data_IF_861973964492
#
_entry.id   IF_861973964492
#
_cell.length_a   1.000
_cell.length_b   1.000
_cell.length_c   1.000
_cell.angle_alpha   90.00
_cell.angle_beta   90.00
_cell.angle_gamma   90.00
#
_symmetry.space_group_name_H-M   'P 1'
#
loop_
_entity.id
_entity.type
_entity.pdbx_description
1 polymer ?
#
# COMPACT_ATOMS: atom_id res chain seq x y z
N UNK A 1 34.89 -5.01 12.16
CA UNK A 1 34.42 -6.43 11.34
C UNK A 1 33.79 -6.79 12.56
N UNK A 2 34.08 -7.50 13.53
CA UNK A 2 33.40 -8.13 14.72
C UNK A 2 32.16 -8.36 15.18
N UNK A 3 32.11 -6.46 15.66
CA UNK A 3 30.99 -6.07 16.35
C UNK A 3 29.37 -5.62 15.12
N UNK A 4 29.92 -5.85 13.84
CA UNK A 4 28.49 -5.81 12.98
C UNK A 4 28.34 -7.21 12.39
N UNK A 5 29.00 -8.43 12.40
CA UNK A 5 28.47 -9.80 12.60
C UNK A 5 27.39 -9.78 13.54
N UNK A 6 27.84 -9.52 15.09
CA UNK A 6 26.87 -9.50 16.26
C UNK A 6 25.72 -8.57 16.27
N UNK A 7 26.05 -7.50 15.55
CA UNK A 7 24.70 -6.22 15.22
C UNK A 7 23.82 -6.91 14.20
N UNK A 8 24.28 -7.82 13.11
CA UNK A 8 23.49 -8.59 12.56
C UNK A 8 22.62 -9.32 12.90
N UNK A 9 23.60 -10.50 13.27
CA UNK A 9 22.77 -11.70 14.48
C UNK A 9 21.52 -11.17 15.32
N UNK A 10 21.73 -10.33 15.97
CA UNK A 10 21.46 -9.60 17.17
C UNK A 10 19.48 -8.75 16.25
N UNK A 11 20.41 -8.18 14.97
CA UNK A 11 18.82 -7.75 14.02
C UNK A 11 18.16 -8.91 13.59
N UNK A 12 18.40 -9.79 13.16
CA UNK A 12 18.18 -10.88 12.48
C UNK A 12 17.06 -11.99 13.24
N UNK A 13 17.99 -11.81 14.46
CA UNK A 13 16.79 -12.35 15.69
C UNK A 13 15.28 -12.00 15.74
N UNK A 14 15.74 -10.22 16.13
CA UNK A 14 14.85 -9.68 16.30
C UNK A 14 13.54 -9.33 15.05
N UNK A 15 13.88 -9.22 13.67
CA UNK A 15 13.35 -9.31 12.83
C UNK A 15 12.78 -10.85 12.75
N UNK A 16 13.52 -11.97 13.02
CA UNK A 16 12.41 -13.39 13.13
C UNK A 16 11.46 -13.14 13.86
N UNK A 17 11.78 -12.97 15.10
CA UNK A 17 10.85 -12.97 16.86
C UNK A 17 9.71 -11.60 15.75
N UNK A 18 9.70 -11.01 15.03
CA UNK A 18 8.78 -10.08 14.65
C UNK A 18 7.92 -10.13 13.84
N UNK A 19 8.81 -11.05 12.80
CA UNK A 19 8.05 -11.01 11.43
C UNK A 19 7.06 -12.42 11.61
N UNK A 20 5.94 -12.41 12.56
CA UNK A 20 4.94 -13.20 12.23
C UNK A 20 3.40 -12.30 12.12
N UNK A 21 2.54 -12.82 11.92
CA UNK A 21 0.86 -12.66 11.69
C UNK A 21 0.66 -11.98 13.52
N UNK A 22 1.23 -12.96 14.38
CA UNK A 22 1.02 -12.36 16.13
C UNK A 22 1.38 -11.10 15.90
N UNK A 23 2.78 -10.85 16.00
CA UNK A 23 2.99 -9.25 16.06
C UNK A 23 2.01 -8.08 14.85
N UNK A 24 2.05 -8.55 13.82
CA UNK A 24 1.62 -7.50 13.13
C UNK A 24 -0.09 -7.25 13.39
N UNK A 25 -0.64 -8.23 14.27
CA UNK A 25 -1.85 -8.19 14.84
C UNK A 25 -1.89 -7.04 15.90
N UNK A 26 -0.51 -7.68 16.72
CA UNK A 26 -0.32 -7.03 18.07
C UNK A 26 -0.60 -5.29 18.33
N UNK A 27 -0.33 -4.65 17.36
CA UNK A 27 -0.14 -3.04 17.12
C UNK A 27 -0.73 -3.02 15.68
N UNK A 28 -1.51 -1.06 15.84
CA UNK A 28 -1.79 -0.70 14.49
C UNK A 28 -0.59 -0.84 13.36
N UNK A 29 -0.84 -1.02 12.48
CA UNK A 29 0.14 -1.32 11.55
C UNK A 29 -0.70 -1.55 10.26
N UNK A 30 -0.37 -0.30 8.96
CA UNK A 30 -0.87 -0.40 8.00
C UNK A 30 -0.51 -1.76 6.91
N UNK A 31 0.41 -2.60 7.14
CA UNK A 31 0.34 -3.92 6.98
C UNK A 31 -0.37 -4.90 7.20
N UNK A 32 -1.52 -4.46 8.37
CA UNK A 32 -2.39 -5.03 8.78
C UNK A 32 -3.59 -5.35 7.70
N UNK A 33 -3.41 -4.52 6.83
CA UNK A 33 -4.69 -4.50 6.07
C UNK A 33 -4.37 -4.88 4.64
N UNK A 34 -2.94 -4.59 4.25
CA UNK A 34 -2.44 -5.13 2.82
C UNK A 34 -2.25 -6.58 3.02
N UNK A 35 -2.13 -7.12 4.26
CA UNK A 35 -1.73 -8.84 4.01
C UNK A 35 -3.44 -8.96 4.29
N UNK A 36 -4.40 -8.87 4.68
CA UNK A 36 -6.02 -9.22 4.78
C UNK A 36 -6.18 -9.28 3.39
N UNK A 37 -5.95 -8.47 2.41
CA UNK A 37 -6.74 -8.14 0.78
C UNK A 37 -5.66 -8.80 0.38
N UNK A 38 -3.80 -9.01 0.55
CA UNK A 38 -3.02 -9.75 -0.26
C UNK A 38 -3.22 -9.70 -1.99
N UNK A 39 -3.45 -8.04 -2.06
CA UNK A 39 -3.69 -7.45 -3.89
C UNK A 39 -2.71 -6.68 -3.73
N UNK A 40 -2.35 -6.40 -4.82
CA UNK A 40 -1.15 -5.65 -5.20
C UNK A 40 -1.52 -3.77 -4.87
N UNK A 41 -3.11 -3.77 -6.23
CA UNK A 41 -3.39 -2.45 -5.75
C UNK A 41 -3.97 -2.18 -4.28
N UNK A 42 -4.47 -3.17 -3.59
CA UNK A 42 -4.44 -3.03 -1.85
C UNK A 42 -3.51 -2.55 -1.71
N UNK A 43 -2.70 -3.07 -1.61
CA UNK A 43 -1.03 -2.59 -0.74
C UNK A 43 -0.62 -1.12 -1.57
N UNK A 44 -0.60 -1.12 -2.59
CA UNK A 44 -0.41 0.62 -3.12
C UNK A 44 -1.32 1.86 -2.01
N UNK A 45 -2.45 1.13 -1.99
CA UNK A 45 -3.56 2.39 -1.26
C UNK A 45 -3.12 1.79 -0.22
N UNK A 46 -2.87 1.02 0.63
CA UNK A 46 -2.57 1.02 2.27
C UNK A 46 -0.88 1.79 2.20
N UNK A 47 -0.06 1.77 0.99
CA UNK A 47 1.07 2.51 1.00
C UNK A 47 0.87 3.97 1.28
N UNK A 48 0.21 4.66 -0.13
CA UNK A 48 -0.20 5.69 -0.05
C UNK A 48 -0.85 6.52 0.72
N UNK A 49 -1.53 5.65 1.75
CA UNK A 49 -2.17 6.16 2.96
C UNK A 49 -1.59 6.22 4.60
N UNK A 50 -0.49 5.59 4.04
CA UNK A 50 0.16 5.16 5.19
C UNK A 50 1.38 6.44 5.74
N UNK A 51 0.66 7.44 6.23
CA UNK A 51 1.80 8.66 6.83
C UNK A 51 0.76 8.95 8.08
N UNK A 52 1.05 9.00 8.93
CA UNK A 52 0.75 9.60 10.12
C UNK A 52 0.75 8.95 11.89
N UNK A 53 -0.37 9.12 12.64
CA UNK A 53 -0.33 8.06 13.36
C UNK A 53 -0.96 6.94 12.82
N UNK A 54 -0.54 5.61 13.41
CA UNK A 54 -0.67 4.37 12.77
C UNK A 54 -2.25 3.84 13.23
N UNK A 55 -2.73 4.00 14.72
CA UNK A 55 -4.16 3.85 14.73
C UNK A 55 -5.07 4.43 13.67
N UNK A 56 -4.29 5.99 13.65
CA UNK A 56 -5.32 6.79 12.55
C UNK A 56 -5.47 6.25 11.02
N UNK A 57 -4.53 5.86 10.54
CA UNK A 57 -3.98 5.26 9.60
C UNK A 57 -4.93 3.48 9.03
N UNK A 58 -4.73 2.86 10.58
CA UNK A 58 -5.58 1.26 10.00
C UNK A 58 -6.67 1.71 10.45
N UNK A 59 -7.46 2.47 10.85
CA UNK A 59 -9.06 2.93 11.30
C UNK A 59 -9.79 3.66 10.13
N UNK A 60 -8.51 4.49 9.24
CA UNK A 60 -9.08 4.84 7.91
C UNK A 60 -9.01 3.85 6.97
N UNK A 61 -8.10 2.67 6.83
CA UNK A 61 -8.07 1.92 5.91
C UNK A 61 -9.22 1.14 6.09
N UNK A 62 -9.06 0.68 6.79
CA UNK A 62 -10.72 -0.32 7.33
C UNK A 62 -11.46 0.13 7.24
N UNK A 63 -12.33 1.60 6.66
CA UNK A 63 -13.40 2.20 6.32
C UNK A 63 -13.14 1.62 4.68
N UNK A 64 -12.45 1.93 4.28
CA UNK A 64 -12.55 1.76 2.43
C UNK A 64 -13.09 0.45 2.18
N UNK A 65 -13.79 0.54 1.17
CA UNK A 65 -14.06 -0.98 0.69
C UNK A 65 -13.39 -1.32 -0.51
N UNK A 66 -11.99 -1.95 -0.88
CA UNK A 66 -11.59 -2.20 -1.97
C UNK A 66 -11.82 -2.71 -2.95
N UNK A 67 -13.56 -3.15 -2.99
CA UNK A 67 -14.04 -3.92 -4.29
C UNK A 67 -14.19 -3.05 -5.32
N UNK A 68 -14.41 -1.37 -5.02
CA UNK A 68 -14.77 -0.16 -5.35
C UNK A 68 -13.64 -0.26 -6.54
N UNK A 69 -12.48 -0.76 -6.42
CA UNK A 69 -11.75 -0.89 -7.85
C UNK A 69 -11.81 -1.31 -9.05
N UNK A 70 -12.88 -2.24 -9.00
CA UNK A 70 -13.75 -3.19 -9.99
C UNK A 70 -14.83 -2.44 -10.50
N UNK A 71 -15.20 -1.21 -10.12
CA UNK A 71 -16.17 -0.84 -10.33
C UNK A 71 -16.21 0.78 -11.65
N UNK A 72 -17.36 0.95 -11.79
CA UNK A 72 -17.46 2.20 -13.07
C UNK A 72 -17.01 3.65 -11.71
N UNK A 73 -16.56 4.19 -12.66
CA UNK A 73 -16.44 5.75 -11.90
C UNK A 73 -17.63 6.63 -11.10
N UNK A 74 -18.90 6.50 -11.53
CA UNK A 74 -20.18 7.12 -11.23
C UNK A 74 -20.17 6.41 -9.62
N UNK A 75 -20.19 4.75 -9.90
CA UNK A 75 -20.26 3.91 -8.19
C UNK A 75 -18.95 4.43 -7.25
N UNK A 76 -18.28 4.67 -7.78
CA UNK A 76 -16.38 5.06 -7.17
C UNK A 76 -16.71 6.47 -6.13
N UNK A 77 -17.22 6.77 -6.99
CA UNK A 77 -17.50 8.74 -6.48
C UNK A 77 -18.88 8.85 -5.58
N UNK A 78 -19.49 7.75 -5.99
CA UNK A 78 -20.78 7.65 -4.78
C UNK A 78 -20.32 7.35 -3.61
N UNK A 79 -19.66 6.14 -3.55
CA UNK A 79 -19.44 5.35 -2.40
C UNK A 79 -18.45 5.80 -1.45
N UNK A 80 -17.40 6.36 -2.12
CA UNK A 80 -16.11 7.69 -1.49
C UNK A 80 -16.90 8.92 -0.87
N UNK A 81 -17.92 8.93 -1.14
CA UNK A 81 -19.29 10.68 -0.57
C UNK A 81 -18.21 10.83 0.87
N UNK A 82 -18.58 11.97 1.39
CA UNK A 82 -17.51 12.49 2.59
C UNK A 82 -16.84 12.05 3.23
N UNK A 83 -15.67 10.92 2.42
CA UNK A 83 -14.43 10.62 2.90
C UNK A 83 -13.55 11.44 2.74
N UNK A 84 -12.71 11.68 4.07
CA UNK A 84 -11.86 12.55 4.05
C UNK A 84 -10.85 12.12 5.36
N UNK A 85 -9.61 12.11 4.77
CA UNK A 85 -8.06 11.85 4.99
C UNK A 85 -7.09 13.15 5.63
N UNK A 86 -6.66 13.22 6.46
CA UNK A 86 -5.77 14.50 6.66
C UNK A 86 -6.02 15.11 5.58
N UNK A 87 -4.93 15.59 4.90
CA UNK A 87 -5.02 16.56 3.77
C UNK A 87 -5.63 16.10 2.44
N UNK A 88 -5.88 14.98 2.18
CA UNK A 88 -6.90 14.44 1.15
C UNK A 88 -8.30 14.37 1.52
N UNK A 89 -8.66 15.34 1.10
CA UNK A 89 -10.54 15.66 0.50
C UNK A 89 -11.11 14.54 -0.07
N UNK A 90 -12.12 14.65 -0.08
CA UNK A 90 -13.29 13.59 -0.54
C UNK A 90 -12.62 13.65 -2.33
N UNK A 91 -12.65 14.61 -2.88
CA UNK A 91 -12.17 14.29 -4.34
C UNK A 91 -10.74 13.70 -4.78
N UNK A 92 -9.98 14.20 -3.58
CA UNK A 92 -8.82 13.54 -3.75
C UNK A 92 -8.43 11.93 -3.53
N UNK A 93 -9.53 11.26 -2.45
CA UNK A 93 -9.43 9.82 -2.78
C UNK A 93 -10.22 9.27 -3.56
N UNK A 94 -11.48 10.08 -4.19
CA UNK A 94 -12.42 9.71 -5.09
C UNK A 94 -11.18 9.88 -6.57
N UNK A 95 -10.26 10.36 -7.20
CA UNK A 95 -9.57 10.29 -7.92
C UNK A 95 -8.55 9.20 -7.82
N UNK A 96 -7.69 9.15 -6.61
CA UNK A 96 -7.19 7.66 -6.63
C UNK A 96 -7.81 6.78 -6.76
N UNK A 97 -8.72 6.08 -6.29
CA UNK A 97 -10.05 5.11 -6.42
C UNK A 97 -9.81 4.77 -8.32
N UNK A 98 -10.20 6.05 -8.70
CA UNK A 98 -10.46 5.92 -10.33
C UNK A 98 -9.46 5.69 -11.39
N UNK A 99 -8.22 6.68 -10.42
CA UNK A 99 -6.95 6.55 -11.20
C UNK A 99 -6.75 5.19 -11.55
N UNK A 100 -6.49 4.25 -10.22
CA UNK A 100 -6.17 3.03 -9.81
C UNK A 100 -7.32 1.96 -10.63
N UNK A 101 -8.31 2.16 -10.20
CA UNK A 101 -9.68 1.24 -11.12
C UNK A 101 -9.51 1.25 -12.75
N UNK A 102 -8.61 2.41 -13.49
CA UNK A 102 -8.68 2.65 -14.94
C UNK A 102 -7.30 1.44 -15.25
N UNK A 103 -5.88 1.84 -14.31
CA UNK A 103 -4.93 1.43 -14.28
C UNK A 103 -4.70 -0.25 -14.06
N UNK A 104 -5.97 -0.88 -13.23
CA UNK A 104 -6.10 -2.07 -12.97
C UNK A 104 -6.95 -2.75 -13.95
N UNK A 105 -7.53 -1.86 -15.00
CA UNK A 105 -7.91 -3.07 -16.45
C UNK A 105 -6.98 -2.90 -17.74
N UNK A 106 -5.50 -1.58 -17.45
CA UNK A 106 -4.43 -2.05 -18.58
C UNK A 106 -3.40 -3.02 -18.25
N UNK A 107 -3.30 -2.74 -16.72
CA UNK A 107 -1.74 -3.44 -16.27
C UNK A 107 -1.51 -3.92 -14.84
N UNK A 108 -1.08 -4.89 -14.51
CA UNK A 108 -1.00 -5.38 -13.37
C UNK A 108 0.79 -4.43 -12.64
N UNK A 109 0.43 -3.94 -11.86
CA UNK A 109 1.62 -3.18 -10.66
C UNK A 109 3.08 -4.24 -10.71
N UNK A 110 2.79 -4.87 -11.01
CA UNK A 110 3.95 -6.17 -10.92
C UNK A 110 4.46 -5.92 -12.51
N UNK A 111 3.51 -6.08 -13.43
CA UNK A 111 4.69 -5.97 -15.15
C UNK A 111 5.11 -4.24 -15.16
N UNK A 112 4.36 -3.17 -14.64
CA UNK A 112 4.42 -2.16 -14.90
C UNK A 112 5.83 -1.62 -13.75
N UNK A 113 5.96 -1.98 -13.07
CA UNK A 113 7.36 -2.59 -12.39
C UNK A 113 8.28 -3.10 -12.71
N UNK A 114 8.19 -4.38 -13.17
CA UNK A 114 9.04 -4.88 -14.39
C UNK A 114 9.28 -4.66 -14.92
N UNK A 115 8.64 -4.38 -16.26
CA UNK A 115 8.97 -3.82 -17.34
C UNK A 115 10.13 -2.86 -18.02
N UNK A 116 9.94 -1.55 -16.80
CA UNK A 116 10.82 -0.38 -16.88
C UNK A 116 12.07 -1.17 -16.02
N UNK A 117 12.25 -2.00 -14.54
CA UNK A 117 13.18 -2.27 -14.11
C UNK A 117 14.41 -3.13 -14.95
N UNK A 118 13.56 -4.47 -15.85
CA UNK A 118 14.74 -5.25 -16.42
C UNK A 118 15.50 -4.57 -17.27
N UNK A 119 14.74 -3.48 -17.86
CA UNK A 119 15.56 -2.66 -19.26
C UNK A 119 17.77 -2.26 -18.49
N UNK A 120 17.55 -1.87 -17.07
CA UNK A 120 18.51 -1.05 -16.62
C UNK A 120 18.77 -1.76 -15.14
N UNK A 121 17.72 -2.91 -14.81
CA UNK A 121 18.34 -3.87 -13.17
C UNK A 121 17.85 -2.26 -12.39
N UNK A 122 17.15 -1.25 -12.82
CA UNK A 122 17.35 0.16 -12.38
C UNK A 122 15.76 0.63 -11.31
N UNK A 123 15.55 0.27 -10.20
CA UNK A 123 14.60 0.15 -9.11
C UNK A 123 13.98 2.05 -9.68
N UNK A 124 15.12 3.12 -9.56
CA UNK A 124 14.45 4.20 -9.92
C UNK A 124 13.95 4.52 -11.07
N UNK A 125 14.13 3.70 -12.37
CA UNK A 125 13.05 3.82 -13.48
C UNK A 125 11.90 3.31 -13.27
N UNK A 126 11.73 2.15 -12.54
CA UNK A 126 10.77 1.41 -12.57
C UNK A 126 9.95 2.17 -11.72
N UNK A 127 10.26 2.79 -10.51
CA UNK A 127 8.94 3.94 -10.09
C UNK A 127 8.79 5.02 -10.94
N UNK A 128 9.82 5.40 -11.63
CA UNK A 128 9.33 6.33 -12.42
C UNK A 128 8.12 5.97 -13.82
N UNK A 129 8.10 4.45 -13.91
CA UNK A 129 7.10 4.59 -14.82
C UNK A 129 5.64 4.67 -13.99
N UNK A 130 5.35 5.09 -12.90
CA UNK A 130 4.53 5.26 -12.25
C UNK A 130 3.72 6.73 -12.22
N UNK A 131 4.76 7.66 -12.31
CA UNK A 131 4.02 9.21 -12.57
C UNK A 131 4.92 9.28 -14.26
#
# INVERSE_FOLDING_TARGET
MKNFIHLKAKLDFLANQKNTNHSLFETPDPLQIAKIHNDEFTALICALFAYGNAKNIVNFLKKLDFSLLNLQEKQIKKELKNLKYRFQNEKDIQEIFITLSRLKNEISLYELFYQAYEKRENTTDAILAFI
#
